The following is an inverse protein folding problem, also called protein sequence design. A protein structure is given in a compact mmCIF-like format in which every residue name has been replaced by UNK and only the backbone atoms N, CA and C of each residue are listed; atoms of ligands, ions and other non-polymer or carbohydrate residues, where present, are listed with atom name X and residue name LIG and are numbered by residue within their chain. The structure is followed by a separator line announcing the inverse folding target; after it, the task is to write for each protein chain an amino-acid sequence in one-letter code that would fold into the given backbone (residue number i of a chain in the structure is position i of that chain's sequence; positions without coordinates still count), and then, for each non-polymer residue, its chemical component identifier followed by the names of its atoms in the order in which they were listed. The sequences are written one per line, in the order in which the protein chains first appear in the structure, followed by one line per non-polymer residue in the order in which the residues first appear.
data_IF_498063878256
#
_entry.id   IF_498063878256
#
_cell.length_a   1.000
_cell.length_b   1.000
_cell.length_c   1.000
_cell.angle_alpha   90.00
_cell.angle_beta   90.00
_cell.angle_gamma   90.00
#
_symmetry.space_group_name_H-M   'P 1'
#
loop_
_entity.id
_entity.type
_entity.pdbx_description
1 polymer ?
#
# COMPACT_ATOMS: atom_id res chain seq x y z
N UNK A 1 -19.68 10.84 2.48
CA UNK A 1 -19.68 11.88 1.34
C UNK A 1 -18.87 11.67 0.31
N UNK A 2 -19.20 11.43 -0.90
CA UNK A 2 -18.18 11.02 -2.12
C UNK A 2 -18.05 12.67 -2.56
N UNK A 3 -16.67 12.77 -2.77
CA UNK A 3 -16.21 13.54 -3.62
C UNK A 3 -15.75 13.26 -4.56
N UNK A 4 -16.10 13.95 -6.04
CA UNK A 4 -15.68 13.72 -7.10
C UNK A 4 -14.28 13.83 -7.44
N UNK A 5 -13.57 13.75 -7.65
CA UNK A 5 -12.24 14.06 -8.14
C UNK A 5 -11.94 14.55 -9.55
N UNK A 6 -11.46 15.86 -10.34
CA UNK A 6 -12.02 16.09 -11.55
C UNK A 6 -11.07 15.35 -12.44
N UNK A 7 -11.14 14.11 -12.35
CA UNK A 7 -10.91 13.11 -13.22
C UNK A 7 -12.21 12.02 -13.20
N UNK A 8 -12.93 12.12 -14.55
CA UNK A 8 -13.94 11.22 -14.69
C UNK A 8 -14.09 10.13 -14.31
N UNK A 9 -12.77 9.16 -14.04
CA UNK A 9 -12.53 7.95 -13.86
C UNK A 9 -12.09 7.37 -12.17
N UNK A 10 -11.86 9.15 -11.20
CA UNK A 10 -11.32 8.40 -10.29
C UNK A 10 -12.65 8.49 -9.28
N UNK A 11 -13.10 7.81 -8.21
CA UNK A 11 -14.29 7.88 -7.44
C UNK A 11 -13.44 7.60 -6.23
N UNK A 12 -13.78 8.56 -4.87
CA UNK A 12 -13.55 8.83 -3.39
C UNK A 12 -14.85 8.52 -2.77
N UNK A 13 -14.81 7.72 -1.59
CA UNK A 13 -15.79 7.45 -0.37
C UNK A 13 -15.28 7.25 0.65
N UNK A 14 -15.56 8.22 1.83
CA UNK A 14 -15.03 8.03 2.95
C UNK A 14 -15.93 7.69 3.92
N UNK A 15 -16.27 6.96 4.34
CA UNK A 15 -17.10 6.06 4.88
C UNK A 15 -16.34 5.64 6.69
N UNK A 16 -17.18 7.05 7.63
CA UNK A 16 -16.94 7.05 9.49
C UNK A 16 -17.69 6.14 10.18
N UNK A 17 -17.87 4.95 10.46
CA UNK A 17 -18.25 4.29 11.77
C UNK A 17 -17.64 4.53 12.88
N UNK A 18 -19.11 5.27 14.13
CA UNK A 18 -18.46 5.25 15.50
C UNK A 18 -16.43 5.79 15.35
N UNK A 19 -16.77 7.38 14.38
CA UNK A 19 -15.46 8.27 14.55
C UNK A 19 -13.85 7.35 13.75
N UNK A 20 -14.10 5.48 13.37
CA UNK A 20 -13.52 5.40 12.35
C UNK A 20 -13.37 5.54 10.99
N UNK A 21 -12.22 6.29 10.35
CA UNK A 21 -12.37 5.94 9.35
C UNK A 21 -12.26 4.65 8.37
N UNK A 22 -12.68 4.90 7.25
CA UNK A 22 -12.80 3.60 6.29
C UNK A 22 -12.08 4.69 4.68
N UNK A 23 -11.57 4.73 3.62
CA UNK A 23 -11.33 5.40 2.63
C UNK A 23 -11.59 4.41 1.59
N UNK A 24 -12.05 4.44 0.67
CA UNK A 24 -12.13 3.66 -0.69
C UNK A 24 -11.91 5.06 -1.88
N UNK A 25 -11.05 4.28 -2.52
CA UNK A 25 -10.32 5.10 -4.05
C UNK A 25 -10.43 3.92 -4.88
N UNK A 26 -11.19 4.94 -5.97
CA UNK A 26 -11.61 3.86 -7.08
C UNK A 26 -10.52 4.37 -8.26
N UNK A 27 -10.06 3.85 -9.15
CA UNK A 27 -9.04 4.59 -10.17
C UNK A 27 -8.60 4.04 -11.39
N UNK A 28 -8.75 4.26 -12.39
CA UNK A 28 -7.71 3.52 -13.93
C UNK A 28 -6.28 4.20 -13.68
N UNK A 29 -6.00 5.36 -13.69
CA UNK A 29 -4.95 5.98 -13.69
C UNK A 29 -3.82 5.05 -12.27
N UNK A 30 -2.44 5.42 -12.52
CA UNK A 30 -1.80 5.06 -11.52
C UNK A 30 -1.81 5.64 -10.05
N UNK A 31 -1.87 5.07 -8.77
CA UNK A 31 -1.76 5.38 -7.56
C UNK A 31 -0.46 5.76 -7.07
N UNK A 32 0.09 6.81 -6.72
CA UNK A 32 1.33 6.71 -6.00
C UNK A 32 0.84 6.17 -4.36
N UNK A 33 1.06 5.10 -4.58
CA UNK A 33 0.75 4.29 -3.19
C UNK A 33 1.80 4.39 -1.84
N UNK A 34 2.60 4.40 -2.29
CA UNK A 34 4.25 4.73 -0.89
C UNK A 34 4.11 5.77 -0.85
N UNK A 35 3.52 7.14 -1.10
CA UNK A 35 3.55 8.58 -1.39
C UNK A 35 1.60 8.07 -0.07
N UNK A 36 0.84 7.69 -0.64
CA UNK A 36 -0.26 8.00 0.34
C UNK A 36 -0.01 7.55 1.62
N UNK A 37 0.28 6.16 1.45
CA UNK A 37 0.36 5.55 2.71
C UNK A 37 1.39 6.18 3.66
N UNK A 38 2.90 6.39 3.04
CA UNK A 38 3.79 7.87 3.86
C UNK A 38 3.13 8.76 4.46
N UNK A 39 2.08 9.41 3.92
CA UNK A 39 1.39 10.66 4.65
C UNK A 39 0.50 10.01 5.33
N UNK A 40 -0.06 9.41 4.86
CA UNK A 40 -0.83 8.41 6.15
C UNK A 40 -0.30 8.00 7.59
N UNK A 41 0.88 8.02 7.66
CA UNK A 41 1.31 7.32 8.95
C UNK A 41 0.93 7.80 9.91
N UNK A 42 0.57 9.45 9.96
CA UNK A 42 -0.14 9.83 11.41
C UNK A 42 -1.16 9.12 11.84
N UNK A 43 -1.93 8.20 11.24
CA UNK A 43 -3.09 7.29 11.45
C UNK A 43 -2.62 6.05 10.92
N UNK A 44 -2.90 5.26 11.92
CA UNK A 44 -2.57 3.58 12.06
C UNK A 44 -3.93 2.81 11.35
N UNK A 45 -2.85 2.43 9.70
CA UNK A 45 -3.73 1.24 9.06
C UNK A 45 -4.02 -0.20 9.86
N UNK A 46 -5.39 0.06 9.82
CA UNK A 46 -5.79 -1.79 10.54
C UNK A 46 -5.80 -2.51 9.54
N UNK A 47 -6.15 -2.22 8.22
CA UNK A 47 -6.71 -2.83 6.82
C UNK A 47 -6.51 -2.28 6.04
N UNK A 48 -5.61 -2.78 5.18
CA UNK A 48 -5.83 -2.22 3.24
C UNK A 48 -6.45 -3.72 2.61
N UNK A 49 -7.35 -3.50 1.68
CA UNK A 49 -7.38 -4.36 0.23
C UNK A 49 -6.97 -3.28 -0.82
N UNK A 50 -6.25 -4.39 -2.20
CA UNK A 50 -6.12 -4.05 -3.12
C UNK A 50 -6.93 -4.95 -4.06
N UNK A 51 -7.95 -4.45 -4.91
CA UNK A 51 -8.21 -5.69 -6.21
C UNK A 51 -8.66 -4.99 -7.28
N UNK A 52 -8.57 -5.79 -8.38
CA UNK A 52 -8.91 -4.97 -9.33
C UNK A 52 -10.42 -5.21 -9.47
N UNK A 53 -11.47 -4.24 -10.49
CA UNK A 53 -11.96 -4.25 -11.00
C UNK A 53 -12.38 -4.44 -12.62
N UNK A 54 -13.81 -4.15 -13.14
CA UNK A 54 -14.43 -4.39 -14.29
C UNK A 54 -13.37 -2.98 -15.11
N UNK A 55 -13.16 -3.08 -16.54
CA UNK A 55 -12.64 -1.97 -17.12
C UNK A 55 -11.17 -1.28 -16.60
N UNK A 56 -10.18 -2.20 -16.21
CA UNK A 56 -9.23 -2.25 -15.85
C UNK A 56 -9.06 -1.06 -14.59
N UNK A 57 -9.79 -0.58 -13.76
CA UNK A 57 -9.66 -0.14 -12.59
C UNK A 57 -9.29 -0.78 -11.30
N UNK A 58 -8.59 -0.25 -10.54
CA UNK A 58 -8.12 -0.56 -9.08
C UNK A 58 -9.50 -0.33 -8.12
N UNK A 59 -9.66 -0.67 -7.03
CA UNK A 59 -9.88 -0.45 -5.51
C UNK A 59 -9.12 -0.38 -4.56
N UNK A 60 -8.84 0.48 -4.16
CA UNK A 60 -7.53 0.30 -2.38
C UNK A 60 -9.03 1.10 -1.75
N UNK A 61 -8.95 -0.11 -0.44
CA UNK A 61 -9.82 0.14 0.78
C UNK A 61 -8.81 0.26 1.77
N UNK A 62 -8.98 1.81 2.71
CA UNK A 62 -8.22 1.39 3.64
C UNK A 62 -8.66 1.72 5.16
N UNK A 63 -8.31 0.88 5.77
CA UNK A 63 -9.24 1.18 7.34
C UNK A 63 -8.42 1.55 8.39
N UNK A 64 -8.55 2.58 8.98
CA UNK A 64 -7.96 2.84 10.63
C UNK A 64 -7.92 2.50 11.28
N UNK A 65 -7.59 2.15 12.73
CA UNK A 65 -8.02 1.90 14.03
C UNK A 65 -8.44 2.63 14.73
N UNK A 66 -7.74 4.22 14.44
CA UNK A 66 -7.56 5.45 15.48
C UNK A 66 -8.67 6.48 14.87
N UNK A 67 -9.57 7.22 16.07
CA UNK A 67 -10.62 8.31 15.68
C UNK A 67 -10.38 9.28 15.04
N UNK A 68 -10.52 9.75 14.44
CA UNK A 68 -10.57 10.61 13.30
C UNK A 68 -11.30 12.38 13.28
N UNK A 69 -10.60 13.15 13.63
CA UNK A 69 -11.30 14.70 13.74
C UNK A 69 -11.74 15.20 12.45
N UNK A 70 -12.52 16.22 12.63
CA UNK A 70 -12.51 16.78 11.42
C UNK A 70 -11.46 17.42 10.66
N UNK A 71 -10.52 18.03 11.72
CA UNK A 71 -9.07 18.15 10.99
C UNK A 71 -8.22 17.52 9.85
N UNK A 72 -8.50 16.08 10.63
CA UNK A 72 -7.58 15.19 10.08
C UNK A 72 -8.14 14.41 8.63
N UNK A 73 -9.70 14.52 8.61
CA UNK A 73 -10.03 14.58 7.42
C UNK A 73 -9.91 15.69 6.21
N UNK A 74 -9.43 17.11 6.81
CA UNK A 74 -8.99 17.49 5.44
C UNK A 74 -7.36 17.36 5.12
N UNK A 75 -6.78 16.92 6.22
CA UNK A 75 -5.59 16.52 5.78
C UNK A 75 -5.22 15.13 5.13
N UNK A 76 -6.34 14.40 5.09
CA UNK A 76 -6.68 12.96 4.45
C UNK A 76 -6.50 13.51 3.14
N UNK A 77 -7.61 14.85 3.03
CA UNK A 77 -8.26 14.94 1.58
C UNK A 77 -6.99 15.61 0.27
N UNK A 78 -6.29 16.26 0.91
CA UNK A 78 -4.86 16.37 0.65
C UNK A 78 -4.04 15.59 -0.03
N UNK A 79 -3.89 15.05 0.87
CA UNK A 79 -3.35 13.66 0.79
C UNK A 79 -3.32 12.64 -0.26
N UNK A 80 -4.82 12.53 -0.17
CA UNK A 80 -5.33 11.71 -1.27
C UNK A 80 -4.91 12.42 -3.03
N UNK A 81 -5.51 13.45 -2.81
CA UNK A 81 -5.53 14.49 -3.88
C UNK A 81 -4.30 14.32 -4.72
N UNK A 82 -2.94 14.77 -3.41
CA UNK A 82 -1.65 15.09 -4.11
C UNK A 82 -0.76 13.14 -4.38
N UNK A 83 -1.64 12.82 -3.94
CA UNK A 83 -1.02 11.01 -4.44
C UNK A 83 -1.91 10.63 -5.92
N UNK A 84 -2.32 11.42 -6.36
CA UNK A 84 -2.56 10.98 -7.99
C UNK A 84 -1.31 11.81 -8.76
N UNK A 85 -0.10 12.48 -8.29
CA UNK A 85 0.85 13.17 -8.64
C UNK A 85 1.87 11.62 -8.26
N UNK A 86 2.23 10.88 -9.59
CA UNK A 86 3.23 10.40 -9.48
C UNK A 86 4.65 10.87 -9.30
N UNK A 87 5.09 12.24 -9.05
CA UNK A 87 6.47 13.01 -8.96
C UNK A 87 6.31 13.20 -7.92
N UNK A 88 5.65 13.03 -6.54
CA UNK A 88 5.63 13.13 -5.30
C UNK A 88 6.24 12.35 -4.75
N UNK A 89 6.99 12.61 -3.52
CA UNK A 89 7.79 11.55 -2.91
C UNK A 89 7.54 11.95 -1.00
N UNK A 90 7.91 10.72 -0.62
CA UNK A 90 7.76 11.28 0.87
C UNK A 90 8.94 9.93 1.74
N UNK A 91 9.36 10.81 2.34
CA UNK A 91 9.81 9.96 3.74
C UNK A 91 9.67 8.77 4.32
N UNK A 92 9.89 7.49 4.04
CA UNK A 92 9.27 6.49 4.94
C UNK A 92 10.06 5.88 6.14
N UNK A 93 9.65 6.03 6.96
CA UNK A 93 10.76 5.19 7.75
C UNK A 93 11.06 3.51 7.67
N UNK A 94 12.26 3.15 7.81
CA UNK A 94 12.91 1.82 7.08
C UNK A 94 11.93 0.90 8.62
N UNK A 95 11.38 -0.15 8.03
CA UNK A 95 10.90 -1.05 9.55
C UNK A 95 12.40 -2.01 9.12
N UNK A 96 11.97 -3.19 10.37
CA UNK A 96 12.99 -4.12 10.71
C UNK A 96 12.43 -5.23 9.82
N UNK A 97 12.87 -6.10 8.76
CA UNK A 97 12.32 -7.10 8.14
C UNK A 97 13.30 -7.94 8.03
N UNK A 98 13.34 -9.40 8.42
CA UNK A 98 14.21 -9.92 8.18
C UNK A 98 13.59 -11.16 7.07
N UNK A 99 14.99 -11.40 5.92
CA UNK A 99 14.47 -12.45 4.89
C UNK A 99 13.97 -13.28 5.52
N UNK A 100 13.65 -13.84 6.46
CA UNK A 100 12.91 -15.36 6.75
C UNK A 100 11.47 -14.74 7.13
N UNK A 101 11.16 -13.41 7.33
CA UNK A 101 10.00 -12.92 7.42
C UNK A 101 9.08 -12.94 5.69
N UNK A 102 9.62 -12.94 5.19
CA UNK A 102 9.36 -12.52 2.99
C UNK A 102 9.49 -14.26 3.07
N UNK A 103 8.12 -14.40 2.47
CA UNK A 103 8.24 -15.83 1.56
C UNK A 103 7.32 -15.25 0.00
N UNK A 104 8.38 -15.47 -1.28
CA UNK A 104 7.93 -15.21 -2.57
C UNK A 104 7.90 -16.64 -3.60
N UNK A 105 6.34 -16.28 -3.74
CA UNK A 105 6.00 -17.42 -4.89
C UNK A 105 6.47 -16.82 -6.31
N UNK A 106 7.10 -17.19 -7.33
CA UNK A 106 7.05 -16.77 -8.69
C UNK A 106 6.52 -17.51 -9.68
N UNK A 107 5.98 -18.90 -8.92
CA UNK A 107 5.09 -19.63 -10.19
C UNK A 107 4.11 -19.81 -9.33
N UNK A 108 3.19 -18.78 -8.99
CA UNK A 108 1.80 -18.86 -8.16
C UNK A 108 1.07 -18.66 -9.08
N UNK A 109 1.08 -18.15 -10.39
CA UNK A 109 0.56 -18.24 -11.83
C UNK A 109 1.48 -18.31 -12.95
N UNK A 110 0.70 -17.99 -13.94
CA UNK A 110 1.44 -17.62 -15.11
C UNK A 110 1.79 -16.42 -15.62
N UNK A 111 1.34 -15.85 -14.67
CA UNK A 111 1.43 -13.95 -14.52
C UNK A 111 1.46 -13.15 -13.68
N UNK A 112 1.12 -14.02 -12.23
CA UNK A 112 1.34 -13.84 -11.05
C UNK A 112 2.19 -14.10 -10.55
N UNK A 113 3.02 -13.28 -9.63
CA UNK A 113 4.27 -14.02 -8.23
C UNK A 113 3.22 -13.48 -7.22
N UNK A 114 3.07 -13.95 -5.71
CA UNK A 114 3.15 -14.13 -4.73
C UNK A 114 3.88 -13.16 -3.71
N UNK A 115 3.75 -12.49 -2.99
CA UNK A 115 4.74 -12.18 -1.92
C UNK A 115 3.51 -12.17 -0.79
N UNK A 116 4.28 -12.78 0.86
CA UNK A 116 3.56 -13.31 2.13
C UNK A 116 5.04 -12.81 2.95
N UNK A 117 4.21 -11.82 3.35
CA UNK A 117 4.96 -11.26 4.58
C UNK A 117 4.46 -11.37 5.84
N UNK A 118 5.00 -11.76 7.02
CA UNK A 118 4.75 -12.40 8.19
C UNK A 118 5.76 -11.41 9.49
N UNK A 119 5.65 -10.01 9.52
CA UNK A 119 6.89 -9.85 10.55
C UNK A 119 6.00 -9.07 11.57
N UNK A 120 6.30 -8.97 12.00
CA UNK A 120 6.26 -7.80 13.32
C UNK A 120 5.81 -6.04 13.09
N UNK A 121 4.58 -6.13 13.63
CA UNK A 121 3.39 -5.28 12.96
C UNK A 121 4.80 -3.70 13.48
N UNK A 122 4.98 -2.80 12.55
CA UNK A 122 5.63 -1.99 12.67
C UNK A 122 4.86 -0.74 11.55
N UNK A 123 5.11 0.57 12.39
CA UNK A 123 4.42 1.91 11.77
C UNK A 123 5.02 1.99 10.21
N UNK A 124 4.25 2.21 9.68
CA UNK A 124 4.98 2.93 8.07
C UNK A 124 5.57 1.33 7.11
N UNK A 125 5.65 0.07 7.67
CA UNK A 125 5.90 -1.03 7.12
C UNK A 125 5.42 -1.63 5.81
N UNK A 126 4.57 -0.89 5.53
CA UNK A 126 3.81 -1.24 4.13
C UNK A 126 3.79 -0.19 3.41
N UNK A 127 4.00 1.00 3.79
CA UNK A 127 4.24 2.67 3.23
C UNK A 127 5.29 2.51 2.73
N UNK A 128 6.64 1.49 3.58
CA UNK A 128 7.62 1.65 2.68
C UNK A 128 7.83 0.46 1.76
N UNK A 129 7.28 -0.64 1.88
CA UNK A 129 7.21 -1.69 0.45
C UNK A 129 6.52 -0.89 -0.85
N UNK A 130 5.91 -0.20 -0.26
CA UNK A 130 4.61 0.59 -1.85
C UNK A 130 5.67 1.56 -2.10
N UNK A 131 6.53 2.31 -1.32
CA UNK A 131 7.55 2.91 -2.11
C UNK A 131 8.56 2.83 -2.80
N UNK A 132 8.97 1.01 -2.44
CA UNK A 132 10.11 0.30 -3.41
C UNK A 132 9.24 -0.10 -4.50
N UNK A 133 7.97 -0.36 -4.58
CA UNK A 133 7.32 -1.04 -5.60
C UNK A 133 7.03 -0.08 -5.92
N UNK A 134 6.91 1.64 -5.92
CA UNK A 134 6.76 2.36 -6.75
C UNK A 134 7.92 2.98 -7.64
N UNK A 135 9.07 3.13 -6.87
CA UNK A 135 10.51 3.24 -7.39
C UNK A 135 11.01 2.54 -8.08
N UNK A 136 10.35 1.05 -8.48
CA UNK A 136 10.86 0.03 -9.00
C UNK A 136 9.75 -0.46 -10.47
N UNK A 137 8.47 0.76 -10.46
CA UNK A 137 7.33 0.16 -11.43
C UNK A 137 6.97 -0.95 -11.11
N UNK A 138 6.54 -1.43 -9.67
CA UNK A 138 5.93 -3.04 -9.80
C UNK A 138 4.68 -2.65 -9.81
N UNK A 139 4.07 -3.74 -10.73
CA UNK A 139 2.41 -3.33 -10.64
C UNK A 139 2.13 -4.60 -9.53
N UNK A 140 0.71 -3.65 -8.33
CA UNK A 140 0.40 -4.72 -7.37
C UNK A 140 -1.11 -4.96 -8.07
N UNK A 141 -1.04 -6.49 -8.60
CA UNK A 141 -2.34 -6.78 -8.91
C UNK A 141 -3.85 -6.83 -8.02
N UNK A 142 -3.27 -7.64 -6.39
CA UNK A 142 -4.20 -7.13 -5.34
C UNK A 142 -3.19 -7.30 -4.11
N UNK A 143 -3.66 -6.70 -3.39
CA UNK A 143 -3.36 -7.16 -1.97
C UNK A 143 -4.50 -7.27 -0.60
N UNK A 144 -4.01 -8.10 0.35
CA UNK A 144 -4.68 -8.11 1.31
C UNK A 144 -3.55 -8.19 2.78
N UNK A 145 -3.94 -7.32 3.51
CA UNK A 145 -2.91 -6.80 4.25
C UNK A 145 -4.02 -6.69 5.61
N UNK A 146 -3.12 -7.34 6.81
CA UNK A 146 -4.17 -6.78 8.36
C UNK A 146 -3.14 -7.16 9.47
N UNK A 147 -3.69 -6.64 10.49
CA UNK A 147 -2.62 -6.96 11.78
C UNK A 147 -3.35 -7.93 12.25
N UNK A 148 -2.66 -9.10 12.80
CA UNK A 148 -3.03 -10.03 14.11
C UNK A 148 -1.74 -10.49 14.75
N UNK A 149 -2.53 -9.95 16.24
CA UNK A 149 -1.71 -10.33 17.15
C UNK A 149 -0.03 -9.28 17.33
N UNK A 150 -0.15 -8.64 16.70
CA UNK A 150 0.67 -7.70 16.79
C UNK A 150 2.13 -7.94 15.65
N UNK A 151 1.54 -8.95 15.01
CA UNK A 151 2.40 -9.07 13.52
C UNK A 151 1.63 -8.86 12.42
N UNK A 152 2.10 -7.93 11.51
CA UNK A 152 1.43 -8.18 10.28
C UNK A 152 1.46 -9.17 9.56
N UNK A 153 0.40 -9.18 8.68
CA UNK A 153 0.32 -10.87 7.84
C UNK A 153 -0.29 -10.20 6.64
N UNK A 154 0.48 -10.38 5.51
CA UNK A 154 0.39 -9.36 4.03
C UNK A 154 0.93 -10.31 3.06
N UNK A 155 -0.79 -10.38 2.14
CA UNK A 155 -0.02 -10.87 0.83
C UNK A 155 -0.42 -10.02 -0.14
N UNK A 156 0.29 -10.07 -0.95
CA UNK A 156 0.52 -9.40 -2.10
C UNK A 156 0.68 -10.25 -3.50
N UNK A 157 -0.06 -9.85 -4.34
CA UNK A 157 -0.12 -10.52 -5.72
C UNK A 157 0.64 -9.47 -6.34
N UNK A 158 1.75 -9.75 -7.42
CA UNK A 158 2.52 -8.90 -8.09
C UNK A 158 2.22 -9.13 -9.57
N UNK A 159 2.31 -8.26 -10.11
CA UNK A 159 2.08 -8.80 -11.68
C UNK A 159 3.78 -8.87 -12.39
N UNK A 160 4.12 -10.09 -13.25
CA UNK A 160 5.26 -10.71 -13.12
C UNK A 160 5.60 -10.10 -14.63
N UNK A 161 6.01 -8.66 -14.72
CA UNK A 161 6.62 -7.59 -15.72
C UNK A 161 7.63 -7.92 -15.82
N UNK A 162 8.41 -7.69 -16.84
CA UNK A 162 9.87 -7.24 -16.82
C UNK A 162 11.05 -6.69 -15.68
N UNK A 163 10.29 -5.35 -15.21
CA UNK A 163 10.74 -5.10 -14.03
C UNK A 163 10.82 -6.05 -12.44
N UNK A 164 9.77 -6.74 -12.43
CA UNK A 164 9.93 -7.96 -11.48
C UNK A 164 10.57 -8.68 -11.52
N UNK A 165 10.60 -9.32 -12.71
CA UNK A 165 11.05 -10.63 -13.04
C UNK A 165 13.35 -10.33 -12.95
N UNK A 166 12.90 -9.36 -13.44
CA UNK A 166 14.70 -8.54 -13.58
C UNK A 166 14.95 -8.47 -12.06
N UNK A 167 14.63 -7.78 -11.22
CA UNK A 167 14.91 -7.23 -10.28
C UNK A 167 14.21 -7.46 -8.78
N UNK A 168 14.04 -8.89 -8.87
CA UNK A 168 13.42 -9.52 -8.02
C UNK A 168 14.57 -9.38 -6.28
N UNK A 169 15.47 -9.73 -6.76
CA UNK A 169 16.41 -10.29 -5.74
C UNK A 169 17.00 -8.77 -4.98
N UNK A 170 17.00 -7.69 -6.43
CA UNK A 170 17.23 -6.41 -5.29
C UNK A 170 15.81 -5.71 -4.60
N UNK A 171 14.93 -6.29 -5.15
CA UNK A 171 14.07 -5.54 -4.39
C UNK A 171 13.76 -6.27 -2.98
N UNK A 172 14.01 -7.93 -2.77
CA UNK A 172 14.15 -8.24 -2.02
C UNK A 172 15.46 -7.87 -0.70
N UNK A 173 16.48 -7.67 -1.16
CA UNK A 173 17.94 -6.80 -0.47
C UNK A 173 17.09 -5.87 0.07
N UNK A 174 16.41 -4.87 -0.58
CA UNK A 174 16.27 -3.40 -0.51
C UNK A 174 15.36 -3.61 1.03
N UNK A 175 14.36 -4.31 0.61
CA UNK A 175 13.13 -4.64 1.41
C UNK A 175 14.01 -4.70 2.77
N UNK A 176 14.63 -6.14 2.82
CA UNK A 176 15.41 -6.50 4.14
C UNK A 176 16.70 -5.97 4.31
N UNK A 177 16.63 -4.25 3.70
CA UNK A 177 18.43 -4.24 4.20
C UNK A 177 18.90 -3.66 5.85
N UNK A 178 17.58 -3.62 6.54
CA UNK A 178 18.24 -3.62 8.43
C UNK A 178 18.42 -5.00 8.95
N UNK A 179 18.87 -6.42 8.29
CA UNK A 179 18.90 -7.37 8.91
C UNK A 179 20.62 -7.05 9.19
N UNK A 180 21.34 -6.73 8.47
CA UNK A 180 22.81 -5.87 8.62
C UNK A 180 23.51 -5.61 9.68
N UNK A 181 22.45 -4.99 10.58
CA UNK A 181 23.01 -4.07 11.70
C UNK A 181 22.69 -4.45 13.24
N UNK A 182 22.32 -5.04 13.18
CA UNK A 182 22.56 -6.31 14.68
C UNK A 182 23.87 -7.44 14.89
#
# INVERSE_FOLDING_TARGET
ISIKAKDVETYIYKIINDSQLTIRIIRKSPLNLGYLLGKLEFLNIAAMNIFKLYDNKKAFDISFSEKVTEEDLFFVEEIIKDSFDMSKSVITKTPIIKKADIRIDSNHTAYLASMHIIAKDQKGLFAYIAKIFDDFKIEIESAKLHTLNGYARDLILIEKNGNFCSKQEEIINLICINDKEI
#
